data_IF_146208398276
#
_entry.id   IF_146208398276
#
_cell.length_a   1.000
_cell.length_b   1.000
_cell.length_c   1.000
_cell.angle_alpha   90.00
_cell.angle_beta   90.00
_cell.angle_gamma   90.00
#
_symmetry.space_group_name_H-M   'P 1'
#
loop_
_entity.id
_entity.type
_entity.pdbx_description
1 polymer ?
#
# COMPACT_ATOMS: atom_id res chain seq x y z
N UNK A 1 -16.04 12.63 -4.54
CA UNK A 1 -15.41 13.93 -4.97
C UNK A 1 -13.76 14.55 -5.41
N UNK A 2 -13.15 14.31 -4.87
CA UNK A 2 -11.63 14.56 -5.33
C UNK A 2 -11.11 13.20 -6.35
N UNK A 3 -11.45 12.15 -6.17
CA UNK A 3 -11.57 10.56 -6.61
C UNK A 3 -12.03 10.69 -7.79
N UNK A 4 -13.15 11.46 -8.07
CA UNK A 4 -14.34 11.33 -9.59
C UNK A 4 -13.00 12.81 -10.50
N UNK A 5 -12.30 13.31 -10.32
CA UNK A 5 -11.27 13.80 -11.43
C UNK A 5 -10.81 13.04 -12.20
N UNK A 6 -10.62 13.82 -13.42
CA UNK A 6 -9.42 13.48 -14.88
C UNK A 6 -8.66 12.48 -14.30
N UNK A 7 -8.20 11.89 -15.07
CA UNK A 7 -6.96 10.95 -15.21
C UNK A 7 -5.83 11.67 -14.69
N UNK A 8 -5.40 12.49 -14.90
CA UNK A 8 -4.24 13.41 -14.57
C UNK A 8 -4.69 13.97 -13.50
N UNK A 9 -5.74 14.81 -12.96
CA UNK A 9 -5.50 15.07 -11.47
C UNK A 9 -5.32 13.91 -10.20
N UNK A 10 -5.89 12.86 -11.03
CA UNK A 10 -5.71 11.29 -9.76
C UNK A 10 -3.71 11.17 -10.10
N UNK A 11 -3.76 11.07 -11.20
CA UNK A 11 -1.78 11.00 -11.19
C UNK A 11 -1.19 12.11 -9.80
N UNK A 12 -1.57 13.09 -10.36
CA UNK A 12 -0.98 14.36 -9.49
C UNK A 12 -1.17 14.26 -8.20
N UNK A 13 -2.25 13.88 -7.51
CA UNK A 13 -2.75 13.69 -6.08
C UNK A 13 -2.06 12.63 -5.54
N UNK A 14 -1.13 11.37 -6.65
CA UNK A 14 -0.67 9.90 -5.71
C UNK A 14 0.28 10.73 -5.93
N UNK A 15 1.00 11.58 -6.89
CA UNK A 15 2.27 11.76 -6.89
C UNK A 15 2.86 12.56 -5.67
N UNK A 16 2.20 13.53 -5.05
CA UNK A 16 1.87 14.69 -4.49
C UNK A 16 1.88 13.83 -2.96
N UNK A 17 0.76 13.17 -2.56
CA UNK A 17 0.10 12.78 -1.61
C UNK A 17 0.49 11.62 -1.00
N UNK A 18 1.43 9.87 -2.28
CA UNK A 18 1.22 8.87 -1.41
C UNK A 18 2.41 8.73 -0.80
N UNK A 19 3.76 9.11 -0.27
CA UNK A 19 4.64 9.40 0.45
C UNK A 19 3.60 9.34 2.15
N UNK A 20 3.38 10.77 1.77
CA UNK A 20 2.25 11.10 2.98
C UNK A 20 1.24 10.30 3.46
N UNK A 21 0.59 9.79 2.82
CA UNK A 21 -0.83 9.07 3.61
C UNK A 21 0.32 7.84 3.81
N UNK A 22 1.12 7.37 2.97
CA UNK A 22 1.69 5.70 4.00
C UNK A 22 2.53 6.17 5.20
N UNK A 23 2.93 6.92 5.14
CA UNK A 23 3.59 7.10 6.93
C UNK A 23 2.49 7.84 7.73
N UNK A 24 1.30 8.34 7.40
CA UNK A 24 0.29 8.32 8.58
C UNK A 24 -0.06 6.85 8.85
N UNK A 25 -0.37 6.08 7.63
CA UNK A 25 -0.70 5.18 8.00
C UNK A 25 -0.07 3.95 8.88
N UNK A 26 1.52 4.28 8.96
CA UNK A 26 2.12 3.53 9.87
C UNK A 26 2.69 4.46 10.87
N UNK A 27 1.79 5.56 11.72
CA UNK A 27 2.27 6.47 12.81
C UNK A 27 1.83 5.86 13.87
N UNK A 28 2.02 4.96 14.65
CA UNK A 28 1.33 4.69 15.76
C UNK A 28 0.45 5.72 16.82
N UNK A 29 0.86 7.37 16.20
CA UNK A 29 0.76 8.00 17.64
C UNK A 29 -0.78 8.85 16.13
N UNK A 30 -1.04 8.50 15.48
CA UNK A 30 -2.16 8.73 14.62
C UNK A 30 -3.67 8.34 15.03
N UNK A 31 -4.75 8.62 15.26
CA UNK A 31 -5.99 7.42 15.63
C UNK A 31 -6.27 6.97 14.66
N UNK A 32 -6.22 5.27 15.26
CA UNK A 32 -6.55 4.44 14.04
C UNK A 32 -7.60 4.84 12.92
N UNK A 33 -8.51 5.31 13.63
CA UNK A 33 -10.23 5.44 12.54
C UNK A 33 -9.69 6.69 11.94
N UNK A 34 -8.61 7.16 12.01
CA UNK A 34 -8.04 7.63 10.51
C UNK A 34 -7.11 7.23 9.99
N UNK A 35 -6.59 6.66 10.82
CA UNK A 35 -5.32 5.38 9.44
C UNK A 35 -6.29 4.64 8.92
N UNK A 36 -7.50 4.16 9.11
CA UNK A 36 -8.21 3.15 8.49
C UNK A 36 -8.99 4.03 7.15
N UNK A 37 -9.15 5.24 7.69
CA UNK A 37 -10.26 5.89 6.70
C UNK A 37 -9.15 6.41 5.34
N UNK A 38 -7.99 6.76 6.09
CA UNK A 38 -6.84 7.11 4.99
C UNK A 38 -6.28 6.13 3.86
N UNK A 39 -6.14 4.78 4.80
CA UNK A 39 -5.33 3.77 3.96
C UNK A 39 -6.83 3.31 2.86
N UNK A 40 -7.91 3.19 3.58
CA UNK A 40 -9.53 3.21 2.80
C UNK A 40 -9.70 4.32 1.12
N UNK A 41 -8.95 5.48 1.31
CA UNK A 41 -9.12 6.29 0.65
C UNK A 41 -7.62 6.51 -0.64
N UNK A 42 -6.73 5.55 0.07
CA UNK A 42 -5.00 4.97 -0.25
C UNK A 42 -5.62 4.11 -1.63
N UNK A 43 -6.06 3.13 -1.05
CA UNK A 43 -6.86 1.59 -1.72
C UNK A 43 -7.53 2.42 -3.14
N UNK A 44 -8.62 3.13 -2.82
CA UNK A 44 -9.73 3.58 -4.15
C UNK A 44 -8.42 4.29 -4.92
N UNK A 45 -7.63 5.20 -4.40
CA UNK A 45 -7.13 5.72 -5.31
C UNK A 45 -5.84 4.97 -6.65
N UNK A 46 -5.36 4.41 -5.78
CA UNK A 46 -4.09 2.86 -6.26
C UNK A 46 -5.30 2.01 -7.69
N UNK A 47 -6.53 2.18 -7.27
CA UNK A 47 -7.61 0.77 -7.80
C UNK A 47 -8.10 1.78 -9.53
N UNK A 48 -8.46 3.29 -9.16
CA UNK A 48 -8.24 4.15 -10.55
C UNK A 48 -7.38 4.55 -11.38
N UNK A 49 -5.97 3.85 -10.81
CA UNK A 49 -4.80 4.36 -11.55
C UNK A 49 -4.48 3.28 -12.06
N UNK A 50 -3.73 3.14 -13.40
CA UNK A 50 -3.00 1.86 -14.07
C UNK A 50 -1.59 1.79 -13.48
N UNK A 51 -1.52 0.40 -13.03
CA UNK A 51 -0.09 0.08 -12.17
C UNK A 51 1.40 0.41 -13.02
N UNK A 52 1.36 0.27 -14.25
CA UNK A 52 2.39 1.04 -15.23
C UNK A 52 2.55 2.52 -15.08
N UNK A 53 1.41 2.88 -15.18
CA UNK A 53 1.39 4.61 -14.76
C UNK A 53 2.01 5.15 -13.36
N UNK A 54 1.86 4.54 -12.57
CA UNK A 54 2.46 4.91 -10.84
C UNK A 54 3.65 4.59 -10.80
N UNK A 55 4.25 2.95 -11.69
CA UNK A 55 5.57 2.29 -11.48
C UNK A 55 6.62 3.50 -10.43
N UNK A 56 6.85 4.72 -11.19
CA UNK A 56 8.08 5.32 -11.43
C UNK A 56 7.82 6.01 -9.84
N UNK A 57 6.36 6.63 -9.70
CA UNK A 57 6.08 7.29 -8.00
C UNK A 57 6.42 6.16 -7.05
N UNK A 58 6.25 5.24 -7.15
CA UNK A 58 6.43 4.30 -6.43
C UNK A 58 7.92 3.42 -6.39
N UNK A 59 8.29 3.53 -6.99
CA UNK A 59 10.07 2.84 -6.89
C UNK A 59 11.23 4.06 -6.31
N UNK A 60 10.65 5.01 -5.66
CA UNK A 60 11.76 5.79 -4.92
C UNK A 60 12.37 5.01 -3.65
N UNK A 61 13.21 5.47 -3.15
CA UNK A 61 14.06 4.98 -1.90
C UNK A 61 13.08 5.45 -0.24
N UNK A 62 12.68 6.68 -0.57
CA UNK A 62 11.91 6.66 0.25
C UNK A 62 10.31 6.30 0.60
N UNK A 63 9.69 5.57 -0.37
CA UNK A 63 8.77 4.75 -0.86
C UNK A 63 8.79 3.58 -0.98
N UNK A 64 9.89 3.10 -0.60
CA UNK A 64 10.32 1.85 -0.33
C UNK A 64 10.33 1.44 0.69
N UNK A 65 11.74 1.99 1.40
CA UNK A 65 11.46 2.23 3.04
C UNK A 65 10.05 2.41 3.71
N UNK A 66 9.11 3.31 3.25
CA UNK A 66 7.34 3.28 4.02
C UNK A 66 6.88 1.75 3.83
N UNK A 67 6.65 1.72 2.91
CA UNK A 67 6.24 0.62 2.48
C UNK A 67 6.52 -1.34 2.90
N UNK A 68 8.30 -0.94 3.55
CA UNK A 68 8.34 -1.99 4.45
C UNK A 68 8.07 -1.42 5.96
N UNK A 69 7.81 -0.41 6.37
CA UNK A 69 6.92 -0.07 7.52
C UNK A 69 5.62 -0.40 7.62
N UNK A 70 4.92 -0.23 6.45
CA UNK A 70 3.38 -0.84 6.21
C UNK A 70 3.37 -2.63 6.61
N UNK A 71 4.68 -3.23 6.05
CA UNK A 71 4.80 -4.37 6.31
C UNK A 71 4.46 -4.73 7.50
N UNK A 72 5.56 -4.18 8.47
CA UNK A 72 5.65 -4.44 9.90
C UNK A 72 4.51 -4.10 10.51
N UNK A 73 3.72 -3.14 10.20
CA UNK A 73 2.16 -2.27 10.68
C UNK A 73 1.31 -3.38 10.69
N UNK A 74 1.19 -4.22 9.63
CA UNK A 74 0.13 -5.59 9.47
C UNK A 74 0.58 -6.23 10.66
N UNK A 75 1.60 -6.65 10.97
CA UNK A 75 2.27 -7.86 12.21
C UNK A 75 1.43 -6.63 13.57
N UNK A 76 1.38 -6.05 13.78
CA UNK A 76 1.29 -4.79 14.63
C UNK A 76 -0.17 -4.33 15.15
N UNK A 77 -1.32 -4.29 13.67
CA UNK A 77 -2.30 -2.90 13.68
C UNK A 77 -3.13 -3.48 14.53
N UNK A 78 -3.52 -4.96 14.94
CA UNK A 78 -4.46 -5.40 15.88
C UNK A 78 -6.02 -5.35 15.85
N UNK A 79 -6.04 -4.83 14.38
CA UNK A 79 -7.19 -4.93 13.98
C UNK A 79 -7.63 -5.89 12.19
N UNK A 80 -8.06 -6.81 11.70
CA UNK A 80 -7.85 -7.17 10.81
C UNK A 80 -8.66 -6.47 9.80
N UNK A 81 -9.29 -6.03 9.26
CA UNK A 81 -9.65 -4.68 8.90
C UNK A 81 -8.66 -3.92 7.76
N UNK A 82 -8.08 -3.73 8.64
CA UNK A 82 -6.82 -2.41 8.52
C UNK A 82 -5.76 -3.63 8.18
N UNK A 83 -4.96 -4.43 8.67
CA UNK A 83 -4.20 -5.84 8.12
C UNK A 83 -4.56 -5.95 6.49
N UNK A 84 -5.95 -5.94 6.22
CA UNK A 84 -6.30 -6.46 5.09
C UNK A 84 -6.28 -5.39 4.04
N UNK A 85 -6.67 -3.84 4.45
CA UNK A 85 -5.98 -2.91 3.81
C UNK A 85 -4.99 -2.70 3.34
N UNK A 86 -4.13 -2.84 4.43
CA UNK A 86 -2.58 -2.74 4.25
C UNK A 86 -1.84 -3.66 3.21
N UNK A 87 -2.43 -4.74 3.48
CA UNK A 87 -1.44 -5.80 2.61
C UNK A 87 -2.40 -5.60 1.23
N UNK A 88 -3.85 -5.14 0.95
CA UNK A 88 -4.24 -5.04 -0.34
C UNK A 88 -3.73 -3.47 -1.06
N UNK A 89 -3.29 -2.67 -0.21
CA UNK A 89 -2.24 -1.41 -0.69
C UNK A 89 -0.99 -1.70 -1.53
N UNK A 90 -0.42 -2.60 -0.19
CA UNK A 90 1.04 -3.18 -1.17
C UNK A 90 0.94 -3.67 -2.32
N UNK A 91 -0.10 -4.77 -2.34
CA UNK A 91 -0.22 -5.77 -3.08
C UNK A 91 -0.54 -4.88 -4.79
N UNK A 92 -0.74 -3.56 -4.63
CA UNK A 92 -1.83 -2.62 -5.74
C UNK A 92 -0.58 -2.24 -5.84
N UNK A 93 0.65 -1.71 -4.95
CA UNK A 93 1.42 -0.92 -5.00
C UNK A 93 2.95 -1.38 -5.89
N UNK A 94 3.02 -2.76 -5.54
CA UNK A 94 4.19 -3.92 -6.01
C UNK A 94 3.58 -4.52 -6.90
N UNK A 95 4.32 -5.04 -7.67
CA UNK A 95 3.77 -6.25 -8.83
C UNK A 95 4.37 -7.51 -7.90
N UNK A 96 3.29 -8.70 -8.84
CA UNK A 96 4.12 -9.96 -8.01
C UNK A 96 5.15 -10.22 -8.40
N UNK A 97 6.24 -10.10 -9.15
CA UNK A 97 7.43 -10.14 -9.35
C UNK A 97 8.42 -8.97 -8.38
N UNK A 98 7.94 -8.46 -7.73
CA UNK A 98 8.65 -7.43 -6.60
C UNK A 98 8.19 -8.19 -5.48
N UNK A 99 7.27 -8.10 -4.93
CA UNK A 99 6.62 -9.41 -4.18
C UNK A 99 7.77 -10.49 -3.70
N UNK A 100 8.15 -10.94 -4.34
CA UNK A 100 8.80 -12.44 -4.18
C UNK A 100 10.31 -12.04 -3.82
N UNK A 101 10.65 -10.23 -4.17
CA UNK A 101 11.99 -9.97 -3.25
C UNK A 101 11.68 -9.18 -2.12
N UNK A 102 10.44 -8.07 -2.07
CA UNK A 102 10.43 -7.23 -1.17
C UNK A 102 9.41 -8.09 0.27
N UNK A 103 8.66 -8.89 0.08
CA UNK A 103 8.50 -9.76 0.91
C UNK A 103 8.97 -10.25 2.26
N UNK A 104 10.58 -10.61 1.81
CA UNK A 104 11.52 -11.09 2.60
C UNK A 104 12.26 -10.28 3.31
N UNK A 105 11.91 -8.95 3.36
CA UNK A 105 12.65 -7.34 3.89
C UNK A 105 11.40 -6.95 5.10
N UNK A 106 9.99 -6.97 4.29
CA UNK A 106 8.93 -6.62 5.16
C UNK A 106 8.71 -7.96 6.21
N UNK A 107 8.65 -9.00 5.96
CA UNK A 107 8.08 -9.95 7.00
C UNK A 107 9.77 -10.47 7.47
N UNK A 108 10.31 -10.32 8.45
CA UNK A 108 11.17 -11.26 9.25
C UNK A 108 11.09 -12.76 9.43
N UNK A 109 9.98 -12.79 9.41
CA UNK A 109 9.45 -14.23 9.56
C UNK A 109 8.91 -15.12 8.25
N UNK A 110 9.67 -16.31 8.26
CA UNK A 110 10.08 -17.07 7.06
C UNK A 110 8.12 -17.16 6.33
N UNK A 111 7.57 -17.59 6.91
CA UNK A 111 6.18 -18.26 6.85
C UNK A 111 5.04 -17.34 6.77
N UNK A 112 5.40 -15.81 6.74
CA UNK A 112 4.65 -14.40 6.67
C UNK A 112 5.09 -14.30 5.35
N UNK A 113 6.41 -14.47 5.10
CA UNK A 113 6.89 -13.54 3.89
C UNK A 113 6.45 -14.99 2.53
N UNK A 114 6.30 -16.05 2.90
CA UNK A 114 5.69 -16.69 1.87
C UNK A 114 4.32 -16.77 1.80
N UNK A 115 3.53 -16.75 2.57
CA UNK A 115 2.22 -16.31 2.63
C UNK A 115 1.98 -15.05 1.88
N UNK A 116 2.74 -14.23 1.99
CA UNK A 116 2.80 -12.71 1.32
C UNK A 116 3.03 -13.14 0.29
N UNK A 117 4.32 -13.79 -0.66
CA UNK A 117 4.68 -14.02 -1.80
C UNK A 117 3.35 -14.97 -2.35
N UNK A 118 2.70 -15.30 -1.88
CA UNK A 118 1.66 -16.60 -2.63
C UNK A 118 0.58 -15.60 -2.78
N UNK A 119 0.44 -14.23 -2.25
CA UNK A 119 -0.86 -13.59 -2.82
C UNK A 119 -0.92 -12.84 -4.33
N UNK A 120 -2.26 -13.37 -4.82
CA UNK A 120 -2.35 -13.08 -6.46
C UNK A 120 -2.46 -11.90 -7.15
N UNK A 121 -2.63 -11.08 -7.11
CA UNK A 121 -2.96 -9.62 -8.15
C UNK A 121 -4.67 -9.78 -8.50
N UNK A 122 -4.77 -11.41 -9.15
CA UNK A 122 -6.30 -11.26 -9.23
C UNK A 122 -7.28 -11.06 -7.83
N UNK A 123 -7.17 -11.50 -6.97
CA UNK A 123 -7.49 -11.33 -5.66
C UNK A 123 -7.97 -9.71 -5.47
N UNK A 124 -7.36 -8.60 -6.18
CA UNK A 124 -7.54 -7.30 -5.59
C UNK A 124 -8.11 -6.58 -7.36
N UNK A 125 -8.30 -7.38 -8.21
CA UNK A 125 -9.08 -6.91 -9.18
C UNK A 125 -10.29 -7.12 -9.66
N UNK A 126 -11.37 -5.94 -9.05
CA UNK A 126 -13.06 -6.19 -9.44
C UNK A 126 -13.27 -5.47 -10.36
#
# INVERSE_FOLDING_TARGET
VLCDGRPEGKMQILDNFVLRTCSLITDARINIYVQQEVIKKLNLLLDKIPRDARKKILSTKEMLLVMSEMGRTILDAGDYDTQVAITEALCRMVSEKQRGALASQWFPMEFVSAAFKGIKDSEFET
#
